data_IF_553247048572
#
_entry.id   IF_553247048572
#
_cell.length_a   1.000
_cell.length_b   1.000
_cell.length_c   1.000
_cell.angle_alpha   90.00
_cell.angle_beta   90.00
_cell.angle_gamma   90.00
#
_symmetry.space_group_name_H-M   'P 1'
#
loop_
_entity.id
_entity.type
_entity.pdbx_description
1 polymer ?
#
# COMPACT_ATOMS: atom_id res chain seq x y z
N UNK A 1 -24.41 -0.62 1.29
CA UNK A 1 -23.66 0.71 0.98
C UNK A 1 -24.17 0.74 2.29
N UNK A 2 -23.36 1.90 3.76
CA UNK A 2 -23.55 2.57 4.84
C UNK A 2 -24.66 3.17 5.06
N UNK A 3 -26.02 2.80 5.49
CA UNK A 3 -26.68 3.95 5.40
C UNK A 3 -26.82 5.39 6.07
N UNK A 4 -25.22 5.75 5.93
CA UNK A 4 -24.89 7.29 6.84
C UNK A 4 -24.93 7.96 5.70
N UNK A 5 -25.46 9.48 5.86
CA UNK A 5 -24.71 10.27 5.29
C UNK A 5 -23.39 10.92 4.77
N UNK A 6 -23.21 10.94 3.90
CA UNK A 6 -21.62 11.28 3.59
C UNK A 6 -20.74 12.25 4.82
N UNK A 7 -21.06 13.36 5.01
CA UNK A 7 -20.86 14.15 6.19
C UNK A 7 -20.26 13.62 7.45
N UNK A 8 -21.41 12.88 8.18
CA UNK A 8 -21.33 12.10 9.50
C UNK A 8 -20.51 10.90 9.07
N UNK A 9 -20.12 10.22 7.90
CA UNK A 9 -19.46 9.01 7.64
C UNK A 9 -17.82 9.67 7.59
N UNK A 10 -17.69 11.15 7.16
CA UNK A 10 -16.04 11.90 6.62
C UNK A 10 -15.74 12.35 7.90
N UNK A 11 -16.81 12.81 9.07
CA UNK A 11 -16.55 13.06 10.16
C UNK A 11 -15.88 11.85 11.44
N UNK A 12 -16.11 10.96 11.31
CA UNK A 12 -16.18 9.31 11.98
C UNK A 12 -15.13 9.24 11.61
N UNK A 13 -14.55 9.00 10.40
CA UNK A 13 -13.46 8.54 9.81
C UNK A 13 -11.93 9.55 10.31
N UNK A 14 -12.71 10.72 10.19
CA UNK A 14 -11.39 11.81 10.77
C UNK A 14 -11.57 11.98 12.29
N UNK A 15 -11.97 11.79 13.05
CA UNK A 15 -11.99 11.49 14.36
C UNK A 15 -11.35 9.79 14.69
N UNK A 16 -11.77 9.06 13.81
CA UNK A 16 -11.11 7.85 14.16
C UNK A 16 -9.39 7.44 13.73
N UNK A 17 -9.12 8.41 12.55
CA UNK A 17 -7.63 8.85 12.47
C UNK A 17 -6.81 10.10 13.48
N UNK A 18 -8.01 10.62 14.07
CA UNK A 18 -6.98 11.70 14.57
C UNK A 18 -6.84 11.15 15.97
N UNK A 19 -7.60 10.13 16.72
CA UNK A 19 -6.69 10.22 18.20
C UNK A 19 -5.67 8.95 17.93
N UNK A 20 -5.92 8.14 17.00
CA UNK A 20 -4.01 7.28 16.95
C UNK A 20 -3.50 7.98 16.66
N UNK A 21 -3.71 9.16 15.71
CA UNK A 21 -2.67 10.35 15.10
C UNK A 21 -1.88 10.96 16.47
N UNK A 22 -2.91 11.04 17.52
CA UNK A 22 -2.17 12.20 18.26
C UNK A 22 -0.84 11.18 19.70
N UNK A 23 -0.71 10.07 19.01
CA UNK A 23 0.47 9.45 19.71
C UNK A 23 1.74 10.08 18.82
N UNK A 24 1.50 10.17 17.60
CA UNK A 24 2.40 11.09 16.55
C UNK A 24 3.27 12.37 17.16
N UNK A 25 2.35 12.65 17.92
CA UNK A 25 2.51 14.28 18.20
C UNK A 25 3.60 14.33 19.48
N UNK A 26 3.41 13.61 20.45
CA UNK A 26 4.27 13.30 21.46
C UNK A 26 6.04 13.36 21.44
N UNK A 27 6.95 13.45 22.60
CA UNK A 27 8.30 13.63 22.60
C UNK A 27 8.87 12.56 21.84
N UNK A 28 8.55 11.44 21.59
CA UNK A 28 8.84 10.31 20.89
C UNK A 28 7.68 9.77 19.68
N UNK A 29 7.52 10.81 19.12
CA UNK A 29 6.40 10.44 18.29
C UNK A 29 7.10 10.47 16.83
N UNK A 30 8.00 11.12 16.63
CA UNK A 30 9.08 10.76 15.31
C UNK A 30 9.67 9.55 15.13
N UNK A 31 10.38 8.45 16.41
CA UNK A 31 10.49 7.61 16.09
C UNK A 31 9.44 6.33 15.87
N UNK A 32 8.20 6.23 16.44
CA UNK A 32 7.22 5.78 15.78
C UNK A 32 6.61 6.01 14.60
N UNK A 33 6.46 7.29 13.67
CA UNK A 33 6.20 7.57 12.81
C UNK A 33 6.95 7.26 11.24
N UNK A 34 8.60 7.22 11.72
CA UNK A 34 9.66 6.72 11.04
C UNK A 34 9.76 4.81 11.15
N UNK A 35 9.28 4.33 12.03
CA UNK A 35 9.55 2.91 11.87
C UNK A 35 8.23 2.44 11.10
N UNK A 36 7.04 3.00 11.58
CA UNK A 36 5.95 2.90 10.85
C UNK A 36 5.50 3.51 9.42
N UNK A 37 6.50 4.05 9.08
CA UNK A 37 6.63 4.94 7.71
C UNK A 37 7.59 3.88 6.82
N UNK A 38 9.00 2.89 7.49
CA UNK A 38 9.30 2.56 6.93
C UNK A 38 9.37 0.99 6.42
N UNK A 39 8.14 0.58 7.43
CA UNK A 39 7.29 -0.54 7.40
C UNK A 39 5.83 -0.73 6.00
N UNK A 40 5.30 0.54 6.09
CA UNK A 40 4.39 0.47 5.39
C UNK A 40 4.72 0.91 4.00
N UNK A 41 5.59 1.63 3.65
CA UNK A 41 6.12 2.26 1.96
C UNK A 41 7.02 1.01 1.95
N UNK A 42 7.88 0.64 2.56
CA UNK A 42 8.97 -0.82 2.29
C UNK A 42 8.06 -1.66 1.51
N UNK A 43 7.18 -2.10 2.52
CA UNK A 43 7.10 -3.67 2.65
C UNK A 43 5.65 -3.58 2.19
N UNK A 44 4.42 -2.41 2.86
CA UNK A 44 2.70 -2.44 2.68
C UNK A 44 2.51 -2.27 1.24
N UNK A 45 3.40 -0.92 0.71
CA UNK A 45 3.19 -0.30 -0.48
C UNK A 45 3.21 -0.68 -1.84
N UNK A 46 4.48 -1.77 -1.64
CA UNK A 46 5.55 -3.01 -2.62
C UNK A 46 4.49 -3.64 -2.73
N UNK A 47 4.19 -4.40 -1.87
CA UNK A 47 3.40 -5.85 -1.88
C UNK A 47 2.00 -5.64 -2.84
N UNK A 48 1.46 -4.34 -2.13
CA UNK A 48 -0.10 -4.19 -2.69
C UNK A 48 0.07 -3.98 -4.04
N UNK A 49 1.52 -3.04 -4.52
CA UNK A 49 1.19 -2.45 -5.69
C UNK A 49 1.95 -3.79 -6.85
N UNK A 50 2.56 -4.81 -6.28
CA UNK A 50 3.28 -6.43 -6.60
C UNK A 50 2.06 -6.84 -7.00
N UNK A 51 1.04 -7.08 -6.48
CA UNK A 51 -0.30 -7.85 -6.79
C UNK A 51 -0.93 -6.86 -7.74
N UNK A 52 -1.02 -5.99 -7.93
CA UNK A 52 -2.06 -5.12 -8.53
C UNK A 52 -1.42 -5.40 -10.12
N UNK A 53 -0.04 -5.14 -9.91
CA UNK A 53 1.18 -5.36 -11.21
C UNK A 53 0.84 -6.26 -11.64
N UNK A 54 0.97 -7.72 -11.00
CA UNK A 54 0.67 -8.92 -11.33
C UNK A 54 -1.17 -9.07 -11.84
N UNK A 55 -1.66 -8.50 -10.98
CA UNK A 55 -3.32 -8.86 -11.49
C UNK A 55 -3.51 -7.71 -13.00
N UNK A 56 -2.91 -6.48 -13.29
CA UNK A 56 -3.34 -5.80 -14.26
C UNK A 56 -2.15 -6.33 -15.19
N UNK A 57 -1.02 -7.45 -15.29
CA UNK A 57 -0.45 -7.37 -16.01
C UNK A 57 -0.01 -8.71 -16.60
N UNK A 58 -1.09 -9.42 -16.08
CA UNK A 58 -1.45 -10.66 -16.23
C UNK A 58 -2.91 -11.73 -16.47
N UNK A 59 -3.73 -10.67 -15.35
CA UNK A 59 -5.25 -11.81 -15.12
C UNK A 59 -6.06 -10.12 -16.14
N UNK A 60 -5.87 -8.85 -16.34
CA UNK A 60 -7.17 -8.21 -16.65
C UNK A 60 -6.14 -8.10 -18.29
N UNK A 61 -4.70 -7.74 -18.42
CA UNK A 61 -4.15 -7.88 -20.08
C UNK A 61 -4.05 -6.42 -20.17
N UNK A 62 -2.64 -5.68 -19.98
CA UNK A 62 -2.46 -4.18 -19.84
C UNK A 62 -2.81 -3.77 -21.72
N UNK A 63 -3.21 -4.28 -22.23
CA UNK A 63 -3.79 -4.36 -23.96
C UNK A 63 -5.33 -3.45 -23.70
N UNK A 64 -5.92 -4.19 -22.88
CA UNK A 64 -6.96 -3.59 -22.89
C UNK A 64 -7.32 -2.14 -22.04
N UNK A 65 -6.41 -1.82 -20.88
CA UNK A 65 -6.26 -0.49 -20.19
C UNK A 65 -5.89 0.49 -21.46
N UNK A 66 -4.55 0.27 -22.21
CA UNK A 66 -3.73 0.94 -23.08
C UNK A 66 -5.20 1.19 -23.95
N UNK A 67 -5.71 0.44 -24.95
CA UNK A 67 -7.08 0.18 -25.14
C UNK A 67 -7.48 1.65 -25.02
N UNK A 68 -8.60 1.50 -23.87
CA UNK A 68 -9.41 2.58 -23.21
C UNK A 68 -9.03 3.68 -22.93
N UNK A 69 -7.38 3.98 -22.52
CA UNK A 69 -6.92 5.06 -22.40
C UNK A 69 -6.19 5.66 -23.44
N UNK A 70 -6.15 5.45 -24.81
CA UNK A 70 -6.06 6.05 -25.67
C UNK A 70 -7.14 6.46 -26.94
N UNK A 71 -8.58 5.54 -26.29
CA UNK A 71 -9.87 6.50 -26.74
C UNK A 71 -9.74 7.32 -26.38
N UNK A 72 -9.78 7.63 -24.97
CA UNK A 72 -10.03 9.26 -24.05
C UNK A 72 -8.37 10.20 -24.40
N UNK A 73 -7.57 9.35 -24.66
CA UNK A 73 -6.63 10.37 -24.56
C UNK A 73 -5.77 11.42 -25.94
N UNK A 74 -5.46 12.45 -25.79
CA UNK A 74 -5.31 13.09 -27.14
C UNK A 74 -3.82 12.31 -27.41
N UNK A 75 -3.43 11.80 -26.19
CA UNK A 75 -1.64 11.58 -27.00
C UNK A 75 -1.95 10.06 -26.60
N UNK A 76 -1.73 9.53 -27.77
CA UNK A 76 -1.41 7.80 -27.91
C UNK A 76 0.03 6.84 -27.29
N UNK A 77 -0.72 6.15 -25.73
CA UNK A 77 -0.09 4.94 -25.44
C UNK A 77 0.99 4.00 -26.37
N UNK A 78 2.04 4.07 -26.27
CA UNK A 78 2.95 2.40 -27.48
C UNK A 78 2.71 0.99 -26.43
N UNK A 79 3.50 0.38 -27.20
CA UNK A 79 3.00 -1.21 -26.48
C UNK A 79 4.27 -1.28 -25.72
N UNK A 80 5.27 -0.34 -25.65
CA UNK A 80 6.75 0.07 -24.14
C UNK A 80 5.60 -0.14 -23.01
N UNK A 81 4.77 0.56 -23.03
CA UNK A 81 3.23 0.39 -21.72
C UNK A 81 3.24 -1.15 -21.37
N UNK A 82 2.54 -1.96 -21.93
CA UNK A 82 2.37 -3.53 -22.21
C UNK A 82 3.90 -3.93 -21.44
N UNK A 83 5.04 -4.31 -21.66
CA UNK A 83 6.28 -4.23 -21.34
C UNK A 83 5.93 -4.06 -20.35
N UNK A 84 6.23 -2.47 -19.81
CA UNK A 84 6.55 -2.06 -18.59
C UNK A 84 5.87 -2.61 -17.57
N UNK A 85 4.64 -2.54 -17.68
CA UNK A 85 3.71 -3.39 -16.86
C UNK A 85 3.54 -4.54 -16.28
N UNK A 86 3.76 -5.18 -17.12
CA UNK A 86 4.00 -6.91 -17.31
C UNK A 86 5.30 -7.37 -16.54
N UNK A 87 6.24 -6.69 -16.91
CA UNK A 87 7.72 -7.15 -16.62
C UNK A 87 8.51 -5.83 -15.59
N UNK A 88 8.60 -4.90 -16.24
CA UNK A 88 9.34 -3.75 -15.45
C UNK A 88 9.07 -3.53 -14.25
N UNK A 89 7.22 -3.08 -14.03
CA UNK A 89 7.66 -2.96 -12.63
C UNK A 89 7.38 -3.94 -11.57
N UNK A 90 6.77 -5.30 -11.78
CA UNK A 90 6.96 -6.41 -10.82
C UNK A 90 8.82 -6.61 -10.52
N UNK A 91 9.53 -6.53 -11.63
CA UNK A 91 10.56 -6.37 -11.40
C UNK A 91 11.37 -5.58 -10.26
N UNK A 92 11.33 -4.42 -10.60
CA UNK A 92 11.54 -3.18 -9.55
C UNK A 92 10.72 -3.41 -8.48
N UNK A 93 9.77 -3.67 -8.27
CA UNK A 93 9.30 -3.91 -7.01
C UNK A 93 9.56 -5.37 -6.22
N UNK A 94 9.59 -6.50 -6.81
CA UNK A 94 10.37 -7.85 -6.29
C UNK A 94 12.05 -7.48 -6.05
N UNK A 95 12.59 -6.77 -6.61
CA UNK A 95 14.05 -6.07 -6.62
C UNK A 95 13.38 -5.33 -4.81
N UNK A 96 13.10 -4.43 -5.05
CA UNK A 96 13.37 -3.42 -3.64
C UNK A 96 12.37 -3.98 -2.46
N UNK A 97 12.06 -4.90 -2.32
CA UNK A 97 11.67 -6.00 -1.30
C UNK A 97 12.54 -6.44 -1.01
N UNK A 98 12.95 -7.31 -1.67
CA UNK A 98 14.40 -8.92 -1.83
C UNK A 98 15.35 -7.71 -1.10
N UNK A 99 15.77 -6.42 -1.33
CA UNK A 99 16.77 -5.38 -1.43
C UNK A 99 16.49 -4.80 0.44
N UNK A 100 15.22 -4.65 0.84
CA UNK A 100 14.49 -4.51 1.86
C UNK A 100 14.66 -5.23 3.17
N UNK A 101 14.74 -6.90 2.62
CA UNK A 101 14.40 -7.65 3.33
C UNK A 101 16.01 -8.20 3.63
N UNK A 102 16.59 -8.01 2.46
CA UNK A 102 18.39 -8.08 2.85
C UNK A 102 18.98 -7.19 4.01
N UNK A 103 18.55 -5.56 3.55
CA UNK A 103 19.22 -4.99 4.36
C UNK A 103 18.61 -5.00 5.91
N UNK A 104 17.27 -5.33 6.40
CA UNK A 104 16.57 -5.53 7.27
C UNK A 104 17.31 -7.32 8.20
N UNK A 105 17.80 -8.24 7.84
CA UNK A 105 18.68 -9.48 7.78
C UNK A 105 19.78 -8.65 8.86
N UNK A 106 20.76 -7.78 7.69
CA UNK A 106 22.11 -8.02 7.58
C UNK A 106 22.34 -6.80 9.09
N UNK A 107 21.02 -6.01 9.39
CA UNK A 107 21.23 -4.75 10.40
C UNK A 107 19.52 -4.47 10.93
N UNK A 108 19.47 -4.63 11.79
CA UNK A 108 18.21 -4.09 12.31
C UNK A 108 17.92 -2.41 12.03
N UNK A 109 16.95 -2.26 11.69
CA UNK A 109 16.69 -1.07 10.90
C UNK A 109 16.97 0.26 12.25
N UNK A 110 17.23 1.23 11.74
CA UNK A 110 18.19 2.34 12.64
C UNK A 110 18.89 1.53 13.61
N UNK A 111 19.38 0.53 13.98
CA UNK A 111 19.59 -0.21 15.32
C UNK A 111 18.43 -0.17 16.55
N UNK A 112 17.37 0.05 16.16
CA UNK A 112 16.27 -0.05 17.01
C UNK A 112 15.91 -1.26 17.44
N UNK A 113 15.54 -1.02 19.35
CA UNK A 113 14.89 -2.78 19.70
C UNK A 113 14.51 -3.56 18.95
N UNK A 114 14.37 -5.00 19.05
CA UNK A 114 13.43 -5.51 18.48
C UNK A 114 12.25 -5.68 18.74
N UNK A 115 11.76 -5.39 19.91
CA UNK A 115 10.36 -5.18 20.42
C UNK A 115 9.68 -4.10 19.82
N UNK A 116 10.59 -2.81 19.11
CA UNK A 116 10.19 -1.84 18.73
C UNK A 116 9.73 -2.38 17.08
N UNK A 117 10.48 -2.65 16.70
CA UNK A 117 10.58 -3.56 14.86
C UNK A 117 9.15 -4.79 15.02
N UNK A 118 9.11 -5.11 15.75
CA UNK A 118 8.13 -6.10 15.96
C UNK A 118 6.66 -5.27 15.75
N UNK A 119 6.44 -4.20 16.21
CA UNK A 119 5.36 -3.50 16.49
C UNK A 119 5.05 -3.22 15.23
N UNK A 120 6.56 -2.84 14.25
CA UNK A 120 6.06 -1.97 13.27
C UNK A 120 5.51 -2.71 11.99
N UNK A 121 6.20 -4.24 12.35
CA UNK A 121 5.08 -5.64 11.37
C UNK A 121 4.05 -5.57 11.66
N UNK A 122 3.46 -5.86 12.66
CA UNK A 122 2.49 -5.84 13.31
C UNK A 122 1.26 -4.67 13.03
N UNK A 123 2.13 -3.65 13.27
CA UNK A 123 1.13 -2.39 12.41
C UNK A 123 1.13 -2.37 10.93
N UNK A 124 1.79 -3.00 9.98
CA UNK A 124 1.52 -3.13 8.42
C UNK A 124 0.98 -4.51 8.56
N UNK A 125 0.81 -5.73 9.40
CA UNK A 125 -0.22 -6.67 9.01
C UNK A 125 -1.78 -6.32 9.47
N UNK A 126 -2.06 -5.41 10.68
CA UNK A 126 -3.16 -4.85 10.99
C UNK A 126 -4.04 -3.88 9.73
N UNK A 127 -2.74 -2.89 9.27
CA UNK A 127 -3.08 -2.00 7.83
C UNK A 127 -3.76 -2.70 6.76
N UNK A 128 -3.28 -4.20 6.67
CA UNK A 128 -3.38 -4.99 5.32
C UNK A 128 -4.48 -5.62 5.68
N UNK A 129 -4.86 -6.25 7.16
CA UNK A 129 -6.24 -6.93 7.27
C UNK A 129 -7.47 -6.05 7.71
N UNK A 130 -7.27 -4.76 7.88
CA UNK A 130 -8.40 -3.80 7.74
C UNK A 130 -8.94 -3.39 6.46
N UNK A 131 -7.57 -3.23 5.33
CA UNK A 131 -7.91 -3.01 4.25
C UNK A 131 -8.74 -4.34 3.24
N UNK A 132 -8.23 -5.72 3.72
CA UNK A 132 -8.79 -6.46 3.67
C UNK A 132 -10.09 -7.12 3.65
N UNK A 133 -10.57 -6.75 4.99
CA UNK A 133 -12.06 -6.82 5.47
C UNK A 133 -12.65 -5.73 4.85
N UNK A 134 -12.25 -4.58 5.06
CA UNK A 134 -13.24 -3.30 4.03
C UNK A 134 -13.41 -3.76 3.06
N UNK A 135 -12.55 -4.22 2.00
CA UNK A 135 -12.49 -4.88 0.57
C UNK A 135 -14.14 -6.16 0.70
N UNK A 136 -13.83 -7.22 1.83
CA UNK A 136 -14.79 -7.89 1.52
C UNK A 136 -16.08 -7.45 2.13
N UNK A 137 -15.98 -6.85 2.67
CA UNK A 137 -17.19 -6.29 3.47
C UNK A 137 -18.10 -5.63 2.21
N UNK A 138 -17.73 -4.63 1.16
CA UNK A 138 -18.13 -4.08 0.23
C UNK A 138 -18.48 -4.94 -0.86
N UNK A 139 -18.23 -5.96 -0.34
CA UNK A 139 -18.48 -7.32 -1.91
C UNK A 139 -19.53 -8.13 -1.38
N UNK A 140 -19.94 -7.80 -0.12
CA UNK A 140 -21.30 -8.89 0.28
C UNK A 140 -22.05 -7.47 0.19
N UNK A 141 -22.41 -6.54 -0.11
CA UNK A 141 -23.52 -5.22 -0.19
C UNK A 141 -23.51 -4.77 -1.93
N UNK A 142 -23.18 -5.91 -2.72
CA UNK A 142 -23.50 -6.07 -4.44
C UNK A 142 -24.23 -7.47 -4.51
#
# INVERSE_FOLDING_TARGET
KWKLPRPVLNFLISLAAFIPGLIFTTRSGLFWLDIADHFISNYGLVLVGLIEAIFVGYLLGPKVIREYVNELSEIKIGKWWDAMIRVVIPLVLIWSLGFSLYTEIKSPYEGYPKGALALGVAYLGVVLLCGILMGIKGRREE
#
